data_IF_517804938469
#
_entry.id   IF_517804938469
#
_cell.length_a   1.000
_cell.length_b   1.000
_cell.length_c   1.000
_cell.angle_alpha   90.00
_cell.angle_beta   90.00
_cell.angle_gamma   90.00
#
_symmetry.space_group_name_H-M   'P 1'
#
loop_
_entity.id
_entity.type
_entity.pdbx_description
1 polymer ?
#
# COMPACT_ATOMS: atom_id res chain seq x y z
N UNK A 1 5.09 12.63 -21.57
CA UNK A 1 6.15 11.19 -21.47
C UNK A 1 5.83 10.17 -22.51
N UNK A 2 6.47 9.54 -23.19
CA UNK A 2 6.05 8.76 -24.18
C UNK A 2 5.44 7.39 -23.05
N UNK A 3 4.93 6.70 -24.57
CA UNK A 3 4.79 5.12 -23.73
C UNK A 3 5.43 4.42 -22.54
N UNK A 4 5.56 4.64 -21.08
CA UNK A 4 6.31 4.34 -20.09
C UNK A 4 5.83 3.59 -19.30
N UNK A 5 5.87 2.18 -19.57
CA UNK A 5 4.91 0.85 -18.23
C UNK A 5 6.29 0.94 -17.30
N UNK A 6 5.39 1.10 -16.08
CA UNK A 6 6.64 0.98 -14.55
C UNK A 6 6.05 -0.39 -14.36
N UNK A 7 6.70 -1.64 -13.95
CA UNK A 7 6.49 -2.85 -13.63
C UNK A 7 6.69 -2.60 -11.85
N UNK A 8 6.16 -2.58 -11.08
CA UNK A 8 6.43 -2.70 -9.31
C UNK A 8 5.78 -4.11 -9.41
N UNK A 9 7.09 -4.62 -8.32
CA UNK A 9 7.43 -5.80 -8.06
C UNK A 9 7.23 -5.96 -6.43
N UNK A 10 6.27 -6.70 -5.66
CA UNK A 10 5.64 -6.54 -4.54
C UNK A 10 6.20 -8.32 -3.94
N UNK A 11 7.53 -8.81 -3.09
CA UNK A 11 7.85 -9.73 -2.33
C UNK A 11 7.70 -9.75 -1.22
N UNK A 12 6.74 -10.41 -0.77
CA UNK A 12 6.06 -10.70 0.87
C UNK A 12 6.96 -11.82 0.55
N UNK A 13 8.15 -11.15 1.96
CA UNK A 13 9.10 -12.14 2.45
C UNK A 13 8.70 -12.56 4.03
N UNK A 14 7.89 -11.66 4.56
CA UNK A 14 7.09 -12.85 5.93
C UNK A 14 5.75 -11.82 5.84
N UNK A 15 4.89 -12.99 5.88
CA UNK A 15 3.48 -12.40 6.14
C UNK A 15 2.75 -12.17 7.76
N UNK A 16 2.90 -11.61 8.04
CA UNK A 16 1.72 -11.41 9.39
C UNK A 16 0.71 -10.58 9.25
N UNK A 17 -0.13 -10.92 8.21
CA UNK A 17 -0.94 -10.10 7.93
C UNK A 17 -0.89 -8.56 7.38
N UNK A 18 -1.88 -7.80 6.37
CA UNK A 18 -2.06 -6.60 5.88
C UNK A 18 -0.92 -6.50 4.72
N UNK A 19 -0.59 -8.10 4.13
CA UNK A 19 0.92 -7.49 3.23
C UNK A 19 0.35 -7.39 2.02
N UNK A 20 -0.98 -6.91 1.49
CA UNK A 20 -1.68 -6.33 0.27
C UNK A 20 -1.47 -5.12 0.57
N UNK A 21 -1.77 -4.58 2.09
CA UNK A 21 -1.68 -3.11 2.50
C UNK A 21 -0.20 -2.45 2.03
N UNK A 22 0.61 -3.39 2.66
CA UNK A 22 1.85 -2.80 2.33
C UNK A 22 2.33 -2.88 1.44
N UNK A 23 2.03 -3.67 0.22
CA UNK A 23 2.57 -3.72 -0.52
C UNK A 23 2.21 -2.52 -1.90
N UNK A 24 1.04 -1.98 -1.37
CA UNK A 24 0.67 -0.82 -2.11
C UNK A 24 1.37 0.14 -1.64
N UNK A 25 1.35 0.95 -0.05
CA UNK A 25 2.22 1.61 0.79
C UNK A 25 3.82 1.56 -0.25
N UNK A 26 4.41 0.33 0.33
CA UNK A 26 5.67 0.51 -0.39
C UNK A 26 5.91 0.52 -1.92
N UNK A 27 5.09 0.13 -2.87
CA UNK A 27 5.12 -0.10 -4.33
C UNK A 27 4.80 1.61 -4.76
N UNK A 28 3.90 2.64 -4.04
CA UNK A 28 4.40 4.34 -3.87
C UNK A 28 5.59 4.73 -3.71
N UNK A 29 6.25 4.23 -2.43
CA UNK A 29 7.52 4.47 -2.09
C UNK A 29 8.95 4.54 -3.01
N UNK A 30 8.54 3.14 -3.57
CA UNK A 30 9.27 2.64 -4.70
C UNK A 30 9.08 3.62 -5.77
N UNK A 31 7.98 3.62 -6.39
CA UNK A 31 7.47 4.75 -7.42
C UNK A 31 8.10 5.99 -7.39
N UNK A 32 7.83 6.83 -6.21
CA UNK A 32 8.64 7.92 -6.12
C UNK A 32 9.83 7.66 -6.04
N UNK A 33 10.82 7.22 -5.67
CA UNK A 33 11.82 7.01 -5.21
C UNK A 33 12.54 6.71 -7.21
N UNK A 34 11.83 5.57 -8.01
CA UNK A 34 12.09 5.69 -9.21
C UNK A 34 12.08 6.57 -10.11
N UNK A 35 11.26 7.33 -9.75
CA UNK A 35 10.98 9.11 -10.79
C UNK A 35 12.10 10.14 -10.26
N UNK A 36 12.05 9.93 -8.65
CA UNK A 36 13.26 11.25 -8.43
C UNK A 36 14.25 11.02 -9.34
N UNK A 37 14.95 9.36 -9.29
CA UNK A 37 16.21 8.79 -9.71
C UNK A 37 16.68 9.29 -11.34
N UNK A 38 15.06 9.34 -11.88
CA UNK A 38 14.55 9.35 -13.15
C UNK A 38 14.90 11.39 -13.56
N UNK A 39 14.20 11.42 -12.71
CA UNK A 39 14.62 13.09 -12.81
C UNK A 39 15.60 13.60 -12.53
N UNK A 40 16.76 13.36 -11.49
CA UNK A 40 18.23 13.36 -11.20
C UNK A 40 19.19 12.85 -12.80
N UNK A 41 18.85 12.05 -13.54
CA UNK A 41 19.20 11.54 -14.72
C UNK A 41 19.30 12.48 -15.56
N UNK A 42 17.79 13.48 -15.48
CA UNK A 42 17.52 14.25 -16.50
C UNK A 42 16.97 13.40 -18.18
N UNK A 43 16.22 12.50 -17.73
CA UNK A 43 14.70 11.82 -18.86
C UNK A 43 13.71 12.00 -18.75
N UNK A 44 13.26 13.18 -17.77
CA UNK A 44 12.40 13.62 -17.27
C UNK A 44 12.65 15.23 -16.98
N UNK A 45 11.43 15.87 -17.10
CA UNK A 45 11.47 17.08 -17.08
C UNK A 45 10.63 17.53 -15.43
N UNK A 46 9.83 16.78 -15.25
CA UNK A 46 9.10 16.89 -14.11
C UNK A 46 9.02 15.61 -13.27
N UNK A 47 8.53 15.91 -11.97
CA UNK A 47 8.08 14.94 -10.81
C UNK A 47 6.42 14.78 -11.84
N UNK A 48 5.68 12.93 -12.18
CA UNK A 48 4.64 13.02 -12.50
C UNK A 48 3.96 12.66 -11.60
N UNK A 49 4.20 12.62 -10.35
CA UNK A 49 3.04 12.01 -9.24
C UNK A 49 2.67 13.13 -8.92
N UNK A 50 1.25 12.62 -8.79
CA UNK A 50 -0.03 13.89 -8.64
C UNK A 50 -0.44 14.29 -6.83
N UNK A 51 0.03 12.93 -6.11
CA UNK A 51 -0.61 12.57 -4.78
C UNK A 51 -0.02 11.73 -4.36
N UNK A 52 0.13 11.30 -2.82
CA UNK A 52 0.53 10.15 -2.19
C UNK A 52 -1.04 9.37 -2.00
N UNK A 53 0.11 8.31 -1.73
CA UNK A 53 -1.03 6.39 -2.08
C UNK A 53 -0.74 6.25 -0.73
N UNK A 54 -1.50 5.81 0.32
CA UNK A 54 -1.18 4.59 0.97
C UNK A 54 -2.56 4.13 1.45
N UNK A 55 -2.00 2.45 1.98
CA UNK A 55 -2.96 1.52 2.04
C UNK A 55 -2.62 1.16 3.20
N UNK A 56 -4.49 1.10 4.10
CA UNK A 56 -4.09 0.39 5.85
C UNK A 56 -5.12 -0.43 5.66
N UNK A 57 -5.76 -1.47 6.12
CA UNK A 57 -6.34 -2.49 6.95
C UNK A 57 -6.50 -2.32 7.75
N UNK A 58 -8.28 -2.62 7.79
CA UNK A 58 -9.35 -1.78 8.97
C UNK A 58 -10.10 -3.30 9.38
N UNK A 59 -10.92 -2.71 10.71
CA UNK A 59 -12.22 -3.86 10.64
C UNK A 59 -12.76 -3.33 11.98
N UNK A 60 -13.96 -4.36 12.30
CA UNK A 60 -14.47 -3.96 13.16
C UNK A 60 -14.64 -5.46 14.33
N UNK A 61 -14.41 -4.70 15.67
CA UNK A 61 -14.54 -6.01 16.74
C UNK A 61 -15.46 -5.59 17.88
N UNK A 62 -15.83 -6.50 18.78
CA UNK A 62 -16.96 -6.17 19.50
C UNK A 62 -16.63 -4.98 20.50
N UNK A 63 -14.93 -4.63 20.59
CA UNK A 63 -14.74 -3.22 21.37
C UNK A 63 -15.07 -2.19 20.30
N UNK A 64 -14.71 -2.19 19.33
CA UNK A 64 -14.85 -0.96 18.34
C UNK A 64 -14.18 -1.19 17.15
N UNK A 65 -13.65 0.24 16.77
CA UNK A 65 -12.91 -0.43 15.41
C UNK A 65 -11.40 -0.62 15.54
N UNK A 66 -10.48 -1.33 14.68
CA UNK A 66 -9.27 -1.59 14.74
C UNK A 66 -8.46 -1.02 13.57
N UNK A 67 -7.84 -0.68 13.59
CA UNK A 67 -6.73 -0.16 12.53
C UNK A 67 -5.33 -1.05 12.46
N UNK A 68 -5.37 -1.87 11.30
CA UNK A 68 -3.57 -2.39 11.05
C UNK A 68 -4.08 -4.07 12.10
N UNK A 69 -4.81 -5.01 11.29
CA UNK A 69 -5.08 -6.00 11.59
C UNK A 69 -4.04 -7.41 11.18
N UNK A 70 -3.32 -7.88 12.13
CA UNK A 70 -2.30 -9.02 11.76
C UNK A 70 -3.22 -10.11 11.75
N UNK A 71 -2.40 -11.10 11.16
CA UNK A 71 -3.00 -12.57 10.68
C UNK A 71 -3.61 -13.44 12.02
N UNK A 72 -3.08 -13.46 13.27
CA UNK A 72 -3.24 -13.61 14.54
C UNK A 72 -5.26 -12.82 14.84
N UNK A 73 -4.79 -12.24 15.04
CA UNK A 73 -6.31 -11.32 14.98
C UNK A 73 -6.90 -11.73 14.20
N UNK A 74 -6.95 -11.51 13.17
CA UNK A 74 -7.73 -12.31 11.67
C UNK A 74 -8.39 -14.04 12.26
N UNK A 75 -7.36 -14.61 12.51
CA UNK A 75 -7.84 -15.70 13.26
C UNK A 75 -8.71 -15.72 14.22
N UNK A 76 -8.56 -15.29 15.37
CA UNK A 76 -9.25 -15.13 16.36
C UNK A 76 -11.00 -14.59 16.44
N UNK A 77 -11.22 -13.98 15.48
CA UNK A 77 -12.30 -12.93 15.07
C UNK A 77 -13.34 -14.19 14.43
N UNK A 78 -13.76 -15.15 14.43
CA UNK A 78 -14.06 -16.29 13.29
C UNK A 78 -15.61 -15.90 13.00
N UNK A 79 -16.00 -15.19 13.55
CA UNK A 79 -17.31 -14.82 13.59
C UNK A 79 -17.94 -13.54 13.70
N UNK A 80 -17.91 -12.59 13.87
CA UNK A 80 -17.78 -10.68 13.84
C UNK A 80 -17.22 -10.13 12.71
N UNK A 81 -17.78 -9.72 11.55
CA UNK A 81 -17.33 -8.54 10.68
C UNK A 81 -16.04 -8.10 10.42
N UNK A 82 -15.23 -8.79 10.88
CA UNK A 82 -13.46 -8.88 10.51
C UNK A 82 -13.64 -8.87 8.72
N UNK A 83 -14.00 -7.67 7.91
CA UNK A 83 -14.17 -8.01 6.80
C UNK A 83 -12.79 -7.22 6.18
N UNK A 84 -11.95 -8.09 5.10
CA UNK A 84 -10.77 -8.31 4.84
C UNK A 84 -10.08 -6.73 3.68
N UNK A 85 -11.40 -6.23 4.38
CA UNK A 85 -11.01 -4.81 3.24
C UNK A 85 -9.53 -4.01 3.71
N UNK A 86 -9.24 -3.91 2.58
CA UNK A 86 -8.06 -2.81 2.66
C UNK A 86 -8.49 -1.76 1.80
N UNK A 87 -8.46 -0.66 2.64
CA UNK A 87 -8.43 0.67 2.50
C UNK A 87 -7.05 1.50 1.33
N UNK A 88 -7.62 1.83 0.54
CA UNK A 88 -6.21 2.74 0.17
C UNK A 88 -6.98 4.08 -0.07
N UNK A 89 -5.91 4.91 0.55
CA UNK A 89 -6.24 6.36 1.01
C UNK A 89 -5.21 6.98 -0.10
N UNK A 90 -5.77 7.76 -1.04
CA UNK A 90 -4.78 8.71 -1.76
C UNK A 90 -4.89 10.25 -1.18
N UNK A 91 -3.79 10.97 -0.41
CA UNK A 91 -3.89 12.54 -0.35
C UNK A 91 -3.29 13.25 -1.81
N UNK A 92 -4.56 14.47 -1.68
CA UNK A 92 -3.87 15.43 -3.42
C UNK A 92 -3.59 16.47 -1.97
#
# INVERSE_FOLDING_TARGET
MGEMTITLDCDVINADGGTRCASITGAWVALYLAFDFLLQKKPLQYHPITGQISAVSCGLDTHGPLAWLSHKVKAGYKNKLCGGLCSVFVKN
#
